data_IF_760358823786
#
_entry.id   IF_760358823786
#
_cell.length_a   1.000
_cell.length_b   1.000
_cell.length_c   1.000
_cell.angle_alpha   90.00
_cell.angle_beta   90.00
_cell.angle_gamma   90.00
#
_symmetry.space_group_name_H-M   'P 1'
#
loop_
_entity.id
_entity.type
_entity.pdbx_description
1 polymer ?
#
# COMPACT_ATOMS: atom_id res chain seq x y z
N UNK A 1 -3.26 -8.57 17.77
CA UNK A 1 -2.12 -7.13 16.87
C UNK A 1 -1.96 -6.33 17.44
N UNK A 2 -0.54 -6.00 17.26
CA UNK A 2 0.07 -4.92 18.33
C UNK A 2 0.69 -3.89 18.07
N UNK A 3 -0.18 -3.04 16.37
CA UNK A 3 0.33 -1.90 15.72
C UNK A 3 -1.05 -1.53 15.37
N UNK A 4 -0.86 -0.32 15.07
CA UNK A 4 -1.43 0.89 14.88
C UNK A 4 -1.79 0.91 13.21
N UNK A 5 -2.69 0.65 12.55
CA UNK A 5 -2.71 1.22 10.96
C UNK A 5 -4.05 1.45 9.95
N UNK A 6 -4.12 2.20 9.36
CA UNK A 6 -5.38 2.16 8.49
C UNK A 6 -5.81 0.36 7.84
N UNK A 7 -6.64 0.29 8.44
CA UNK A 7 -7.05 -1.18 8.05
C UNK A 7 -7.67 -1.79 6.48
N UNK A 8 -7.87 -0.25 5.79
CA UNK A 8 -8.48 -0.13 4.50
C UNK A 8 -7.63 -0.14 3.72
N UNK A 9 -6.27 -0.12 3.87
CA UNK A 9 -4.94 0.40 3.54
C UNK A 9 -4.33 -0.83 3.50
N UNK A 10 -3.66 -1.25 4.83
CA UNK A 10 -2.55 -1.99 5.24
C UNK A 10 -3.47 -3.62 5.79
N UNK A 11 -2.49 -3.94 5.54
CA UNK A 11 -3.13 -6.00 6.62
C UNK A 11 -1.60 -6.21 6.98
N UNK A 12 -1.40 -6.51 8.35
CA UNK A 12 -0.71 -7.44 8.61
C UNK A 12 -1.04 -8.87 9.24
N UNK A 13 -0.39 -9.94 8.14
CA UNK A 13 -0.96 -11.29 8.29
C UNK A 13 0.75 -12.15 8.97
N UNK A 14 0.24 -12.82 9.69
CA UNK A 14 1.53 -13.71 10.16
C UNK A 14 2.63 -12.96 10.99
N UNK A 15 2.93 -12.23 10.26
CA UNK A 15 4.08 -11.42 11.00
C UNK A 15 4.83 -10.07 9.91
N UNK A 16 3.95 -10.14 8.96
CA UNK A 16 4.38 -8.99 7.44
C UNK A 16 3.35 -7.80 7.80
N UNK A 17 3.65 -6.34 7.51
CA UNK A 17 2.87 -5.35 6.86
C UNK A 17 2.71 -4.81 5.80
N UNK A 18 1.90 -4.63 4.85
CA UNK A 18 1.43 -4.70 3.29
C UNK A 18 0.10 -4.07 3.24
N UNK A 19 0.85 -3.17 1.87
CA UNK A 19 -0.96 -2.76 1.09
C UNK A 19 -1.73 -3.56 1.07
N UNK A 20 -3.18 -3.33 0.91
CA UNK A 20 -4.26 -4.23 0.66
C UNK A 20 -4.00 -3.62 -0.90
N UNK A 21 -4.37 -4.43 -1.82
CA UNK A 21 -4.59 -4.33 -3.30
C UNK A 21 -6.05 -4.33 -3.67
N UNK A 22 -6.82 -3.12 -4.08
CA UNK A 22 -8.15 -2.83 -4.67
C UNK A 22 -7.72 -3.26 -6.47
N UNK A 23 -9.45 -3.79 -6.97
CA UNK A 23 -9.64 -3.98 -8.33
C UNK A 23 -9.73 -2.88 -8.64
N UNK A 24 -9.14 -2.26 -9.45
CA UNK A 24 -8.87 -1.06 -10.64
C UNK A 24 -9.35 -1.28 -12.13
N UNK A 25 -10.33 -0.46 -12.33
CA UNK A 25 -10.42 0.11 -13.68
C UNK A 25 -11.41 -1.31 -14.64
N UNK A 26 -11.82 -2.24 -14.27
CA UNK A 26 -12.10 -2.99 -14.74
C UNK A 26 -13.51 -2.89 -15.54
N UNK A 27 -14.08 -3.82 -15.85
CA UNK A 27 -15.59 -3.51 -16.85
C UNK A 27 -16.41 -4.69 -17.17
N UNK A 28 -17.81 -4.50 -17.46
CA UNK A 28 -18.22 -5.91 -18.15
C UNK A 28 -19.58 -4.68 -18.39
N UNK A 29 -20.33 -5.74 -20.02
CA UNK A 29 -21.76 -4.94 -20.31
C UNK A 29 -21.67 -6.09 -21.30
N UNK A 30 -22.86 -5.89 -21.92
CA UNK A 30 -23.87 -6.57 -22.78
C UNK A 30 -24.45 -5.59 -23.74
N UNK A 31 -24.75 -6.36 -25.10
CA UNK A 31 -26.16 -5.45 -25.83
C UNK A 31 -27.35 -5.77 -24.98
N UNK A 32 -28.60 -5.32 -24.98
CA UNK A 32 -29.42 -4.76 -23.99
C UNK A 32 -31.17 -5.75 -24.39
N UNK A 33 -31.18 -6.41 -25.55
CA UNK A 33 -32.31 -7.02 -26.23
C UNK A 33 -31.95 -8.20 -26.83
N UNK A 34 -31.77 -9.18 -26.28
CA UNK A 34 -31.35 -10.44 -26.99
C UNK A 34 -32.26 -11.24 -27.79
N UNK A 35 -33.62 -11.28 -26.95
CA UNK A 35 -34.60 -11.76 -27.96
C UNK A 35 -35.74 -10.28 -28.77
N UNK A 36 -35.62 -9.57 -29.13
CA UNK A 36 -36.03 -8.72 -30.37
C UNK A 36 -37.45 -8.42 -29.71
N UNK A 37 -37.47 -8.26 -28.11
CA UNK A 37 -38.75 -8.22 -27.33
C UNK A 37 -39.29 -6.30 -27.54
N UNK A 38 -37.67 -5.77 -27.96
CA UNK A 38 -38.56 -4.10 -27.51
C UNK A 38 -37.05 -3.12 -28.36
N UNK A 39 -38.16 -2.11 -29.36
CA UNK A 39 -37.77 -1.37 -30.18
C UNK A 39 -35.91 -1.45 -30.19
N UNK A 40 -35.20 -1.91 -29.33
CA UNK A 40 -33.60 -1.59 -29.57
C UNK A 40 -32.87 -2.27 -30.75
N UNK A 41 -33.37 -2.73 -31.39
CA UNK A 41 -32.93 -2.83 -32.92
C UNK A 41 -33.43 -2.43 -33.67
N UNK A 42 -32.77 -1.68 -34.46
CA UNK A 42 -33.05 -0.62 -36.00
C UNK A 42 -32.53 -1.37 -37.08
N UNK A 43 -33.61 -1.79 -38.23
CA UNK A 43 -33.36 -1.88 -39.32
C UNK A 43 -32.78 -1.61 -40.40
N UNK A 44 -31.26 -1.53 -41.26
CA UNK A 44 -30.99 -1.23 -41.89
C UNK A 44 -31.41 -1.15 -43.19
N UNK A 45 -31.31 -0.62 -44.81
CA UNK A 45 -31.16 -1.47 -45.96
C UNK A 45 -29.32 -1.07 -45.88
N UNK A 46 -29.24 -2.63 -46.66
CA UNK A 46 -27.53 -2.58 -47.54
C UNK A 46 -27.84 -2.81 -49.08
N UNK A 47 -27.86 -1.22 -49.44
CA UNK A 47 -28.10 -1.10 -51.11
C UNK A 47 -27.00 -0.43 -51.59
N UNK A 48 -25.65 -0.76 -51.80
CA UNK A 48 -24.53 -0.39 -52.66
C UNK A 48 -24.60 0.17 -53.80
N UNK A 49 -26.28 -0.11 -54.31
CA UNK A 49 -26.06 0.75 -55.81
C UNK A 49 -27.81 1.67 -56.02
N UNK A 50 -28.42 1.36 -55.34
CA UNK A 50 -30.09 2.14 -55.39
C UNK A 50 -31.01 2.15 -56.44
N UNK A 51 -32.13 2.94 -56.45
CA UNK A 51 -33.35 2.73 -55.78
C UNK A 51 -33.38 1.01 -56.20
N UNK A 52 -33.41 0.23 -55.41
CA UNK A 52 -34.51 -0.67 -56.03
C UNK A 52 -35.81 -1.11 -54.94
N UNK A 53 -36.11 -2.49 -55.26
CA UNK A 53 -37.04 -2.90 -54.35
C UNK A 53 -36.66 -3.30 -52.70
N UNK A 54 -36.43 -2.76 -51.90
CA UNK A 54 -35.77 -2.66 -50.72
C UNK A 54 -36.02 -4.10 -50.14
N UNK A 55 -35.21 -4.53 -49.24
CA UNK A 55 -35.38 -5.80 -48.24
C UNK A 55 -36.46 -5.12 -47.25
N UNK A 56 -37.44 -6.27 -46.87
CA UNK A 56 -38.00 -6.15 -45.98
C UNK A 56 -37.69 -6.47 -44.82
N UNK A 57 -37.29 -5.70 -43.68
CA UNK A 57 -37.18 -5.81 -42.54
C UNK A 57 -38.18 -5.89 -41.77
N UNK A 58 -38.32 -7.09 -40.22
CA UNK A 58 -39.49 -6.53 -40.14
C UNK A 58 -39.76 -7.47 -38.83
N UNK A 59 -39.97 -7.22 -37.61
CA UNK A 59 -40.53 -8.01 -36.44
C UNK A 59 -41.12 -9.46 -36.46
N UNK A 60 -41.23 -10.55 -36.04
CA UNK A 60 -42.00 -11.44 -36.53
C UNK A 60 -42.13 -12.40 -34.98
N UNK A 61 -43.13 -12.99 -34.87
CA UNK A 61 -43.51 -14.03 -33.60
C UNK A 61 -44.20 -15.64 -34.22
N UNK A 62 -44.04 -16.46 -33.49
CA UNK A 62 -43.22 -16.53 -32.54
C UNK A 62 -41.69 -17.05 -33.09
N UNK A 63 -40.73 -16.84 -32.21
CA UNK A 63 -39.60 -16.51 -32.07
C UNK A 63 -39.05 -17.90 -31.24
N UNK A 64 -38.09 -17.93 -30.38
CA UNK A 64 -36.98 -19.08 -29.91
C UNK A 64 -36.66 -18.71 -28.84
N UNK A 65 -37.59 -18.73 -27.87
CA UNK A 65 -38.91 -17.96 -27.90
C UNK A 65 -39.04 -16.80 -27.98
N UNK A 66 -40.51 -16.05 -28.75
CA UNK A 66 -40.65 -14.65 -28.28
C UNK A 66 -41.05 -13.84 -29.41
N UNK A 67 -40.73 -12.67 -29.67
CA UNK A 67 -40.03 -12.24 -31.50
C UNK A 67 -39.29 -12.78 -31.75
N UNK A 68 -38.57 -12.30 -33.12
CA UNK A 68 -37.63 -12.19 -33.62
C UNK A 68 -37.54 -11.08 -34.86
N UNK A 69 -35.83 -10.92 -35.16
CA UNK A 69 -35.87 -9.73 -36.15
C UNK A 69 -36.07 -10.76 -37.57
N UNK A 70 -36.81 -10.55 -38.69
CA UNK A 70 -36.82 -11.16 -39.95
C UNK A 70 -35.95 -10.46 -40.98
N UNK A 71 -35.52 -10.54 -41.67
CA UNK A 71 -35.24 -9.94 -43.40
C UNK A 71 -35.32 -10.90 -44.40
N UNK A 72 -35.82 -10.11 -45.12
CA UNK A 72 -36.48 -10.33 -46.50
C UNK A 72 -36.09 -9.93 -47.72
N UNK A 73 -35.58 -11.14 -48.29
CA UNK A 73 -34.74 -10.10 -50.02
C UNK A 73 -35.21 -10.54 -50.74
N UNK A 74 -36.10 -9.64 -52.17
CA UNK A 74 -36.43 -9.75 -52.89
C UNK A 74 -35.75 -10.54 -54.14
N UNK A 75 -35.46 -11.47 -54.60
CA UNK A 75 -34.76 -11.81 -56.12
C UNK A 75 -35.10 -12.02 -57.29
N UNK A 76 -36.08 -10.90 -57.50
CA UNK A 76 -36.98 -10.44 -58.72
C UNK A 76 -35.81 -10.14 -59.45
N UNK A 77 -34.68 -9.64 -59.83
CA UNK A 77 -34.00 -8.12 -59.92
C UNK A 77 -32.64 -9.24 -60.46
N UNK A 78 -32.38 -9.12 -61.68
CA UNK A 78 -31.24 -9.70 -62.88
C UNK A 78 -30.40 -8.59 -62.18
N UNK A 79 -29.20 -9.41 -61.95
CA UNK A 79 -27.78 -9.15 -61.78
C UNK A 79 -27.38 -8.02 -60.39
N UNK A 80 -27.92 -8.53 -59.18
CA UNK A 80 -27.36 -6.99 -58.52
C UNK A 80 -26.83 -7.53 -57.05
N UNK A 81 -26.51 -6.77 -56.38
CA UNK A 81 -26.31 -7.37 -54.70
C UNK A 81 -26.44 -6.59 -53.54
N UNK A 82 -27.88 -6.78 -53.17
CA UNK A 82 -28.23 -6.50 -51.77
C UNK A 82 -28.37 -7.15 -50.48
N UNK A 83 -28.31 -6.27 -50.10
CA UNK A 83 -28.71 -6.69 -47.87
C UNK A 83 -29.52 -6.45 -47.48
N UNK A 84 -30.10 -6.45 -46.39
CA UNK A 84 -30.24 -6.01 -44.73
C UNK A 84 -29.85 -6.63 -43.72
N UNK A 85 -30.00 -5.40 -42.96
CA UNK A 85 -29.43 -5.64 -41.59
C UNK A 85 -30.17 -5.20 -40.46
N UNK A 86 -30.15 -6.24 -39.04
CA UNK A 86 -30.64 -5.59 -37.77
C UNK A 86 -29.35 -5.05 -37.19
N UNK A 87 -29.10 -3.85 -36.38
CA UNK A 87 -28.18 -3.40 -35.50
C UNK A 87 -29.05 -2.60 -34.29
N UNK A 88 -28.15 -3.23 -33.50
CA UNK A 88 -28.18 -2.41 -31.58
C UNK A 88 -26.98 -2.33 -31.85
N UNK A 89 -26.88 -0.37 -30.63
CA UNK A 89 -26.40 -0.30 -30.14
C UNK A 89 -25.62 -0.40 -29.10
N UNK A 90 -24.60 -1.07 -28.58
CA UNK A 90 -23.99 -1.51 -27.14
C UNK A 90 -22.42 -0.17 -26.65
N UNK A 91 -22.38 0.11 -25.06
CA UNK A 91 -21.23 0.72 -24.97
C UNK A 91 -20.11 -0.16 -24.34
N UNK A 92 -18.88 -0.03 -24.76
CA UNK A 92 -17.45 -0.89 -23.97
C UNK A 92 -16.86 0.71 -23.18
N UNK A 93 -17.05 0.25 -21.85
CA UNK A 93 -16.21 1.64 -21.00
C UNK A 93 -15.13 1.50 -20.42
N UNK A 94 -14.14 0.13 -21.34
CA UNK A 94 -12.52 -0.40 -21.22
C UNK A 94 -12.51 -0.34 -23.00
N UNK A 95 -11.19 -0.06 -23.37
CA UNK A 95 -10.93 -0.53 -24.50
C UNK A 95 -9.90 -2.51 -24.14
N UNK A 96 -10.12 -2.63 -25.56
CA UNK A 96 -9.20 -4.20 -25.50
C UNK A 96 -9.95 -5.10 -24.46
N UNK A 97 -11.00 -5.75 -23.89
CA UNK A 97 -11.47 -6.47 -22.94
C UNK A 97 -10.95 -7.84 -23.00
N UNK A 98 -10.75 -8.36 -22.39
CA UNK A 98 -9.90 -10.00 -21.89
C UNK A 98 -11.38 -10.64 -22.48
N UNK A 99 -12.11 -10.88 -22.82
CA UNK A 99 -13.01 -11.27 -22.85
C UNK A 99 -14.19 -10.77 -23.71
N UNK A 100 -14.75 -11.59 -24.77
CA UNK A 100 -16.00 -10.84 -25.85
C UNK A 100 -16.35 -11.95 -26.47
N UNK A 101 -17.98 -12.20 -26.21
CA UNK A 101 -18.80 -13.12 -26.71
C UNK A 101 -19.75 -13.14 -27.63
N UNK A 102 -20.01 -13.20 -28.75
CA UNK A 102 -20.82 -12.28 -29.71
C UNK A 102 -21.83 -14.11 -29.71
N UNK A 103 -23.31 -14.09 -29.78
CA UNK A 103 -24.08 -15.41 -29.97
C UNK A 103 -25.11 -14.42 -30.40
N UNK A 104 -25.92 -15.58 -31.59
CA UNK A 104 -27.46 -15.37 -31.97
C UNK A 104 -27.67 -16.32 -32.53
N UNK A 105 -28.92 -16.73 -32.27
CA UNK A 105 -29.90 -17.62 -33.06
C UNK A 105 -30.00 -17.37 -34.54
N UNK A 106 -30.11 -18.30 -35.75
CA UNK A 106 -30.45 -18.02 -37.08
C UNK A 106 -30.96 -18.97 -37.01
N UNK A 107 -32.43 -18.75 -38.45
CA UNK A 107 -33.13 -19.69 -39.29
C UNK A 107 -33.29 -19.09 -40.51
N UNK A 108 -33.50 -20.04 -41.92
CA UNK A 108 -33.88 -20.00 -42.96
C UNK A 108 -35.01 -20.33 -43.36
N UNK A 109 -35.94 -19.45 -43.42
CA UNK A 109 -37.54 -19.64 -43.94
C UNK A 109 -37.96 -19.94 -45.20
N UNK A 110 -36.71 -19.36 -45.97
CA UNK A 110 -36.71 -19.15 -47.54
C UNK A 110 -35.74 -19.31 -48.27
N UNK A 111 -35.02 -20.01 -49.19
CA UNK A 111 -33.72 -19.94 -50.05
C UNK A 111 -33.98 -20.12 -51.12
N UNK A 112 -33.91 -19.20 -52.36
CA UNK A 112 -33.09 -19.65 -53.86
C UNK A 112 -31.99 -20.23 -54.09
N UNK A 113 -32.09 -21.61 -54.24
CA UNK A 113 -30.48 -21.86 -54.92
C UNK A 113 -30.25 -21.31 -56.14
N UNK A 114 -30.79 -20.58 -56.77
CA UNK A 114 -30.37 -20.04 -57.99
C UNK A 114 -29.55 -18.75 -57.88
N UNK A 115 -29.06 -18.22 -56.61
CA UNK A 115 -28.44 -16.97 -56.35
C UNK A 115 -27.47 -17.20 -56.58
N UNK A 116 -26.72 -16.62 -56.58
CA UNK A 116 -24.99 -16.69 -56.88
C UNK A 116 -24.16 -16.59 -55.31
N UNK A 117 -24.69 -15.79 -54.40
CA UNK A 117 -24.28 -15.79 -53.46
C UNK A 117 -25.25 -15.69 -52.17
N UNK A 118 -25.27 -16.11 -51.64
CA UNK A 118 -26.61 -15.99 -50.15
C UNK A 118 -25.67 -16.14 -48.38
N UNK A 119 -25.20 -15.36 -47.92
CA UNK A 119 -24.47 -15.23 -46.74
C UNK A 119 -25.31 -14.40 -46.05
N UNK A 120 -25.15 -15.50 -44.42
CA UNK A 120 -25.21 -14.88 -43.63
C UNK A 120 -23.73 -13.18 -42.59
N UNK A 121 -23.83 -12.01 -42.48
CA UNK A 121 -22.37 -11.72 -41.88
C UNK A 121 -23.18 -11.11 -40.54
N UNK A 122 -22.17 -11.13 -39.85
CA UNK A 122 -22.21 -10.38 -37.96
C UNK A 122 -21.11 -9.19 -38.34
N UNK A 123 -21.48 -8.16 -38.03
CA UNK A 123 -20.47 -7.13 -37.81
C UNK A 123 -20.17 -6.60 -36.70
N UNK A 124 -19.25 -5.83 -35.93
CA UNK A 124 -19.23 -5.09 -35.24
C UNK A 124 -18.16 -3.49 -35.40
N UNK A 125 -18.87 -2.72 -35.33
CA UNK A 125 -18.70 -1.61 -36.09
C UNK A 125 -18.42 -0.66 -35.00
N UNK A 126 -17.69 0.55 -34.97
CA UNK A 126 -17.99 1.93 -34.39
C UNK A 126 -18.91 2.78 -34.46
N UNK A 127 -19.91 2.24 -35.90
CA UNK A 127 -20.65 3.27 -36.43
C UNK A 127 -21.96 2.74 -37.10
N UNK A 128 -22.68 3.31 -36.88
CA UNK A 128 -24.17 2.86 -37.11
C UNK A 128 -24.03 3.15 -38.78
N UNK A 129 -25.25 2.03 -39.24
CA UNK A 129 -25.65 1.83 -40.94
C UNK A 129 -24.79 1.23 -41.58
N UNK A 130 -25.04 1.10 -42.85
CA UNK A 130 -24.24 -0.21 -43.62
C UNK A 130 -23.02 -0.71 -43.03
N UNK A 131 -22.75 -1.53 -42.95
CA UNK A 131 -20.91 -2.11 -43.69
C UNK A 131 -20.32 -1.40 -44.42
N UNK A 132 -18.85 -0.86 -44.27
CA UNK A 132 -17.90 -0.36 -45.35
C UNK A 132 -18.29 -0.95 -46.56
N UNK A 133 -18.04 -0.84 -47.76
CA UNK A 133 -17.83 -1.42 -49.29
C UNK A 133 -16.84 -2.28 -49.13
N UNK A 134 -16.83 -3.63 -48.76
CA UNK A 134 -15.62 -4.34 -48.72
C UNK A 134 -15.29 -4.62 -47.10
N UNK A 135 -15.75 -4.49 -46.28
CA UNK A 135 -15.43 -5.10 -45.02
C UNK A 135 -15.92 -6.37 -45.22
N UNK A 136 -15.04 -7.36 -44.32
CA UNK A 136 -15.25 -8.53 -44.01
C UNK A 136 -15.98 -8.30 -42.31
N UNK A 137 -17.20 -9.12 -42.46
CA UNK A 137 -17.73 -9.75 -41.03
C UNK A 137 -16.96 -10.23 -40.49
N UNK A 138 -17.22 -9.82 -38.90
CA UNK A 138 -16.20 -10.63 -37.45
C UNK A 138 -17.03 -12.25 -37.38
N UNK A 139 -18.08 -13.03 -38.21
CA UNK A 139 -18.11 -13.90 -39.08
C UNK A 139 -19.03 -13.61 -40.00
N UNK A 140 -19.22 -15.29 -40.71
CA UNK A 140 -19.97 -15.24 -41.85
C UNK A 140 -20.40 -16.73 -42.10
N UNK A 141 -21.42 -16.70 -42.89
CA UNK A 141 -22.03 -18.28 -43.28
C UNK A 141 -22.40 -18.38 -44.32
N UNK A 142 -22.17 -18.86 -45.64
CA UNK A 142 -23.08 -18.96 -47.21
C UNK A 142 -24.25 -20.18 -46.93
N UNK A 143 -25.15 -20.35 -47.35
CA UNK A 143 -26.64 -21.01 -47.21
C UNK A 143 -26.89 -21.34 -48.51
N UNK A 144 -28.34 -22.10 -49.03
CA UNK A 144 -28.61 -21.94 -50.07
C UNK A 144 -29.90 -23.08 -49.93
N UNK A 145 -29.91 -23.41 -48.82
CA UNK A 145 -31.24 -24.36 -48.49
C UNK A 145 -31.62 -23.70 -47.03
N UNK A 146 -32.96 -23.61 -46.91
CA UNK A 146 -33.82 -23.61 -45.54
C UNK A 146 -33.32 -24.41 -44.32
N UNK A 147 -33.29 -23.55 -42.97
CA UNK A 147 -32.98 -24.63 -42.05
C UNK A 147 -34.18 -24.30 -40.92
N UNK A 148 -34.08 -24.80 -39.88
CA UNK A 148 -34.89 -24.44 -38.40
C UNK A 148 -33.93 -23.66 -37.74
N UNK A 149 -33.27 -23.12 -36.65
CA UNK A 149 -32.76 -22.21 -35.43
C UNK A 149 -31.52 -22.99 -35.20
N UNK A 150 -30.59 -22.03 -35.71
CA UNK A 150 -29.55 -22.53 -35.24
C UNK A 150 -28.36 -21.40 -34.26
N UNK A 151 -28.07 -22.20 -33.20
CA UNK A 151 -27.47 -21.62 -32.40
C UNK A 151 -25.86 -21.38 -32.69
N UNK A 152 -25.70 -19.90 -32.70
CA UNK A 152 -23.94 -19.11 -32.93
C UNK A 152 -23.18 -18.87 -32.19
N UNK A 153 -22.40 -19.24 -31.50
CA UNK A 153 -21.31 -18.41 -30.46
C UNK A 153 -19.99 -18.40 -30.67
N UNK A 154 -19.65 -17.29 -30.83
CA UNK A 154 -17.61 -17.37 -31.01
C UNK A 154 -17.36 -15.93 -30.49
N UNK A 155 -16.03 -16.42 -29.70
CA UNK A 155 -15.14 -14.78 -29.66
C UNK A 155 -14.96 -13.41 -30.52
N UNK A 156 -15.28 -13.08 -30.33
CA UNK A 156 -15.43 -11.34 -30.84
C UNK A 156 -14.56 -10.05 -30.23
N UNK A 157 -13.85 -10.44 -29.09
CA UNK A 157 -12.42 -9.31 -28.52
C UNK A 157 -12.21 -8.87 -29.29
N UNK A 158 -11.53 -9.81 -30.19
CA UNK A 158 -10.64 -8.69 -31.33
C UNK A 158 -11.52 -7.18 -31.88
N UNK A 159 -12.35 -7.42 -31.52
CA UNK A 159 -13.12 -6.46 -33.14
C UNK A 159 -13.41 -4.89 -31.56
N UNK A 160 -13.20 -5.37 -30.39
CA UNK A 160 -13.49 -4.29 -29.41
C UNK A 160 -12.25 -3.22 -28.74
N UNK A 161 -11.54 -2.65 -29.92
CA UNK A 161 -10.28 -2.45 -29.77
C UNK A 161 -10.33 -1.50 -28.97
N UNK A 162 -11.24 -0.18 -28.91
CA UNK A 162 -11.41 1.14 -28.05
C UNK A 162 -12.44 0.95 -27.17
N UNK A 163 -12.75 1.79 -26.58
CA UNK A 163 -13.81 2.12 -25.35
C UNK A 163 -14.52 2.88 -26.29
N UNK A 164 -15.72 2.40 -25.84
CA UNK A 164 -17.03 3.81 -26.80
C UNK A 164 -18.11 2.74 -27.56
N UNK A 165 -18.86 3.26 -28.12
CA UNK A 165 -19.99 2.58 -28.79
C UNK A 165 -19.76 2.06 -29.73
N UNK A 166 -20.19 0.68 -29.77
CA UNK A 166 -20.68 -0.19 -31.35
C UNK A 166 -21.96 -0.23 -31.04
N UNK A 167 -22.19 -0.91 -32.32
CA UNK A 167 -23.36 -1.72 -33.28
C UNK A 167 -22.50 -3.16 -33.57
N UNK A 168 -23.45 -4.23 -32.83
CA UNK A 168 -23.98 -5.35 -33.18
C UNK A 168 -24.78 -5.28 -34.43
N UNK A 169 -24.16 -5.75 -35.37
CA UNK A 169 -24.80 -5.91 -36.47
C UNK A 169 -25.45 -8.01 -36.95
N UNK A 170 -26.27 -7.89 -37.31
CA UNK A 170 -26.76 -8.96 -37.88
C UNK A 170 -27.80 -8.84 -39.20
N UNK A 171 -27.00 -9.41 -40.45
CA UNK A 171 -26.80 -9.27 -42.09
C UNK A 171 -27.16 -10.30 -42.77
N UNK A 172 -27.54 -10.21 -43.87
CA UNK A 172 -28.11 -11.15 -44.80
C UNK A 172 -27.57 -10.45 -46.24
N UNK A 173 -26.52 -10.66 -46.90
CA UNK A 173 -25.73 -10.79 -48.33
C UNK A 173 -26.27 -11.14 -49.30
N UNK A 174 -26.58 -10.83 -50.22
CA UNK A 174 -26.90 -11.62 -51.54
C UNK A 174 -26.53 -10.97 -52.62
N UNK A 175 -25.84 -12.35 -53.47
CA UNK A 175 -25.34 -11.47 -55.01
C UNK A 175 -26.38 -12.47 -55.86
N UNK A 176 -27.42 -11.93 -56.81
CA UNK A 176 -27.69 -12.54 -57.68
C UNK A 176 -27.60 -12.98 -58.85
N UNK A 177 -27.93 -14.51 -59.19
CA UNK A 177 -27.00 -14.77 -60.79
C UNK A 177 -28.15 -14.28 -62.08
N UNK A 178 -28.11 -14.13 -63.07
CA UNK A 178 -29.09 -14.45 -64.32
C UNK A 178 -30.09 -14.99 -64.26
N UNK A 179 -30.13 -16.48 -62.85
CA UNK A 179 -31.31 -16.99 -63.20
C UNK A 179 -31.87 -17.02 -61.71
N UNK A 180 -32.21 -15.97 -61.07
CA UNK A 180 -32.62 -15.91 -59.69
C UNK A 180 -34.19 -16.32 -59.88
N UNK A 181 -34.81 -17.57 -59.37
CA UNK A 181 -36.13 -17.87 -58.97
C UNK A 181 -37.42 -17.37 -58.72
N UNK A 182 -37.29 -15.74 -58.45
CA UNK A 182 -38.83 -15.07 -58.41
C UNK A 182 -38.97 -15.50 -56.56
N UNK A 183 -37.90 -16.10 -55.93
CA UNK A 183 -38.69 -16.59 -54.52
C UNK A 183 -37.50 -15.72 -53.48
N UNK A 184 -38.69 -14.91 -52.70
CA UNK A 184 -37.13 -13.75 -51.29
C UNK A 184 -36.45 -15.03 -50.96
N UNK A 185 -35.70 -14.65 -49.87
CA UNK A 185 -34.49 -15.13 -49.46
C UNK A 185 -35.22 -14.65 -47.88
N UNK A 186 -35.74 -15.47 -46.96
CA UNK A 186 -36.24 -15.05 -45.63
C UNK A 186 -35.16 -15.49 -44.89
N UNK A 187 -34.57 -14.91 -43.88
CA UNK A 187 -33.77 -15.54 -42.78
C UNK A 187 -34.33 -14.40 -41.39
N UNK A 188 -34.67 -15.78 -40.38
CA UNK A 188 -34.79 -15.15 -38.81
C UNK A 188 -33.65 -14.69 -37.80
N UNK A 189 -33.24 -14.23 -37.38
CA UNK A 189 -32.23 -13.99 -35.77
C UNK A 189 -33.32 -13.28 -34.96
N UNK A 190 -32.63 -14.61 -33.89
CA UNK A 190 -32.85 -14.28 -32.50
C UNK A 190 -31.79 -14.50 -31.15
N UNK A 191 -32.38 -13.78 -30.22
CA UNK A 191 -31.05 -14.63 -29.32
C UNK A 191 -30.13 -14.23 -29.43
N UNK A 192 -30.21 -13.00 -30.00
CA UNK A 192 -28.66 -12.03 -30.31
C UNK A 192 -27.91 -11.22 -29.14
N UNK A 193 -27.01 -11.21 -28.90
CA UNK A 193 -26.11 -10.56 -27.57
C UNK A 193 -24.66 -10.35 -28.11
N UNK A 194 -24.18 -9.60 -27.45
CA UNK A 194 -22.75 -9.36 -27.19
C UNK A 194 -22.61 -8.97 -26.45
N UNK A 195 -21.43 -9.79 -25.12
CA UNK A 195 -21.18 -10.07 -23.59
C UNK A 195 -19.63 -9.82 -23.77
N UNK A 196 -19.28 -8.79 -23.32
CA UNK A 196 -18.21 -8.42 -22.99
C UNK A 196 -17.43 -8.35 -21.15
N UNK A 197 -16.13 -8.57 -20.94
CA UNK A 197 -15.81 -8.38 -19.82
C UNK A 197 -14.08 -7.88 -19.41
N UNK A 198 -13.57 -7.47 -18.87
CA UNK A 198 -12.29 -6.77 -18.63
C UNK A 198 -12.05 -6.82 -16.71
N UNK A 199 -10.95 -7.70 -16.69
CA UNK A 199 -10.56 -7.82 -15.05
C UNK A 199 -9.92 -6.73 -14.79
N UNK A 200 -10.38 -6.02 -13.84
CA UNK A 200 -9.33 -4.86 -12.64
C UNK A 200 -7.88 -5.62 -12.80
N UNK A 201 -7.34 -4.38 -13.04
CA UNK A 201 -5.63 -4.09 -12.59
C UNK A 201 -6.02 -4.36 -11.37
N UNK A 202 -5.55 -4.90 -10.39
CA UNK A 202 -4.89 -4.53 -9.32
C UNK A 202 -4.35 -3.33 -8.52
N UNK A 203 -4.58 -2.37 -7.94
CA UNK A 203 -3.99 -1.12 -7.82
C UNK A 203 -4.04 -0.66 -6.08
N UNK A 204 -2.64 -0.05 -5.71
CA UNK A 204 -2.59 -0.16 -4.58
C UNK A 204 -2.73 1.34 -3.81
N UNK A 205 -3.07 1.42 -2.29
CA UNK A 205 -3.09 2.80 -2.24
C UNK A 205 -1.84 4.00 -2.65
N UNK A 206 -1.79 5.32 -3.06
CA UNK A 206 -0.42 6.04 -2.79
C UNK A 206 -0.77 6.96 -2.16
N UNK A 207 -1.16 6.61 -0.46
CA UNK A 207 -1.37 7.97 0.31
C UNK A 207 -0.35 7.44 1.05
N UNK A 208 0.81 6.21 0.74
CA UNK A 208 1.65 6.34 2.05
C UNK A 208 1.23 5.99 3.33
N UNK A 209 0.18 5.09 3.16
CA UNK A 209 -0.02 4.43 4.91
C UNK A 209 0.81 4.46 6.15
N UNK A 210 0.87 4.53 7.02
CA UNK A 210 1.73 4.43 8.40
C UNK A 210 0.93 3.03 8.69
N UNK A 211 1.84 2.35 9.22
CA UNK A 211 2.21 1.31 10.21
C UNK A 211 3.05 1.35 11.57
N UNK A 212 3.07 1.47 12.86
CA UNK A 212 3.86 1.24 14.25
C UNK A 212 2.85 0.60 15.09
N UNK A 213 4.09 0.38 16.12
CA UNK A 213 3.46 -0.51 17.45
C UNK A 213 2.39 0.68 18.44
N UNK A 214 1.95 -0.33 19.42
CA UNK A 214 1.20 0.35 20.20
C UNK A 214 1.61 1.31 21.05
N UNK A 215 3.10 0.92 21.58
CA UNK A 215 3.71 1.41 22.95
C UNK A 215 5.14 1.18 21.97
N UNK A 216 5.84 2.35 23.25
CA UNK A 216 7.31 2.50 22.60
C UNK A 216 8.14 0.94 23.69
N UNK A 217 8.99 0.57 22.38
CA UNK A 217 10.67 -0.20 23.62
C UNK A 217 10.94 0.74 24.30
N UNK A 218 11.09 0.06 26.31
CA UNK A 218 11.19 0.74 27.60
C UNK A 218 12.66 -0.17 27.60
N UNK A 219 13.63 1.01 28.08
CA UNK A 219 14.84 0.45 28.67
C UNK A 219 16.03 1.09 28.82
N UNK A 220 17.19 0.66 29.69
CA UNK A 220 18.53 1.44 29.85
C UNK A 220 18.81 1.84 28.49
N UNK A 221 18.84 2.52 27.52
CA UNK A 221 19.79 2.84 26.90
C UNK A 221 20.95 3.95 26.82
N UNK A 222 21.77 3.47 26.93
CA UNK A 222 22.92 4.48 26.58
C UNK A 222 23.43 5.28 25.05
N UNK A 223 23.10 4.09 24.32
CA UNK A 223 23.31 4.44 23.07
C UNK A 223 22.75 3.43 22.51
N UNK A 224 22.52 4.01 20.73
CA UNK A 224 21.56 3.36 19.90
C UNK A 224 22.91 2.58 18.40
N UNK A 225 22.95 1.63 18.50
CA UNK A 225 23.94 1.17 17.61
C UNK A 225 23.60 0.76 15.84
N UNK A 226 21.95 0.31 16.19
CA UNK A 226 22.15 0.09 14.55
C UNK A 226 20.53 0.07 14.23
N UNK A 227 19.87 0.45 12.96
CA UNK A 227 18.39 0.27 12.21
C UNK A 227 18.49 -0.29 11.24
N UNK A 228 17.99 -1.70 11.22
CA UNK A 228 17.83 -2.66 9.96
C UNK A 228 16.61 -2.55 9.74
N UNK A 229 16.15 -3.01 8.26
CA UNK A 229 14.65 -3.61 8.12
C UNK A 229 15.20 -5.02 7.08
N UNK A 230 13.99 -5.53 7.25
CA UNK A 230 13.90 -6.85 6.18
C UNK A 230 12.58 -6.68 5.37
N UNK A 231 12.57 -6.14 3.97
CA UNK A 231 11.63 -5.69 2.93
C UNK A 231 11.65 -6.60 1.67
N UNK A 232 10.57 -6.77 1.43
CA UNK A 232 10.24 -6.66 -0.31
C UNK A 232 9.87 -5.13 -0.51
N UNK A 233 10.68 -4.15 -1.49
CA UNK A 233 10.28 -3.05 -2.18
C UNK A 233 10.04 -3.49 -3.53
N UNK A 234 9.57 -4.01 -4.79
CA UNK A 234 9.40 -3.72 -6.01
C UNK A 234 9.82 -2.54 -6.61
N UNK A 235 9.97 -2.19 -8.14
CA UNK A 235 9.90 -1.13 -8.77
C UNK A 235 8.85 -0.33 -8.45
N UNK A 236 8.41 0.85 -8.06
CA UNK A 236 7.76 1.74 -7.86
C UNK A 236 7.14 1.93 -6.36
N UNK A 237 8.03 1.30 -5.30
CA UNK A 237 7.55 1.01 -3.56
C UNK A 237 8.64 1.70 -3.22
N UNK A 238 8.60 2.28 -1.79
CA UNK A 238 10.05 2.34 -0.98
C UNK A 238 8.73 2.47 0.69
N UNK A 239 10.10 2.03 1.95
CA UNK A 239 9.25 2.36 3.41
C UNK A 239 10.23 3.17 3.58
N UNK A 240 9.81 4.06 4.65
CA UNK A 240 10.32 5.23 5.13
C UNK A 240 9.68 5.36 6.61
N UNK A 241 10.63 5.45 7.24
CA UNK A 241 10.42 5.75 8.72
C UNK A 241 10.67 7.30 9.56
N UNK A 242 9.78 7.18 10.45
CA UNK A 242 9.48 7.84 11.99
C UNK A 242 9.76 7.28 13.39
N UNK A 243 10.58 8.27 13.73
CA UNK A 243 11.20 7.77 14.84
C UNK A 243 10.60 8.92 16.36
N UNK A 244 10.48 7.86 17.36
CA UNK A 244 9.36 8.53 18.53
C UNK A 244 10.39 8.18 20.02
N UNK A 245 10.16 9.04 20.62
CA UNK A 245 11.26 8.75 22.13
C UNK A 245 10.16 9.38 23.47
N UNK A 246 8.83 9.30 22.70
CA UNK A 246 8.05 10.11 23.44
C UNK A 246 6.46 9.17 23.55
N UNK A 247 6.69 7.90 22.91
CA UNK A 247 5.60 6.92 23.22
C UNK A 247 4.26 7.51 21.85
N UNK A 248 4.87 7.69 20.94
CA UNK A 248 4.22 8.39 19.69
C UNK A 248 3.74 9.75 19.33
N UNK A 249 3.78 10.29 21.12
CA UNK A 249 3.22 11.71 21.14
C UNK A 249 3.66 12.80 20.06
N UNK A 250 5.47 12.43 19.85
CA UNK A 250 6.02 13.22 18.71
C UNK A 250 6.81 12.16 17.81
N UNK A 251 6.81 12.39 16.61
CA UNK A 251 7.95 12.13 15.23
C UNK A 251 8.79 12.88 15.04
N UNK A 252 9.84 12.14 15.32
CA UNK A 252 11.16 12.62 14.31
C UNK A 252 11.69 11.88 12.90
N UNK A 253 12.01 12.97 12.45
CA UNK A 253 13.08 12.53 11.51
C UNK A 253 14.59 13.45 11.32
N UNK A 254 15.50 12.36 10.65
CA UNK A 254 16.88 13.27 10.43
C UNK A 254 16.72 14.07 8.77
N UNK A 255 16.64 15.24 9.33
CA UNK A 255 16.53 16.54 8.08
C UNK A 255 17.94 17.19 7.51
N UNK A 256 19.03 16.12 7.89
CA UNK A 256 20.33 16.37 7.25
C UNK A 256 21.59 17.09 8.26
N UNK A 257 20.93 17.20 9.26
CA UNK A 257 21.96 17.94 10.26
C UNK A 257 21.76 17.60 11.64
N UNK A 258 20.23 17.40 12.32
CA UNK A 258 19.80 16.89 13.70
C UNK A 258 18.74 15.95 12.93
N UNK A 259 17.81 15.32 14.02
CA UNK A 259 16.30 14.59 14.22
C UNK A 259 15.36 16.12 14.52
N UNK A 260 15.21 16.15 13.75
CA UNK A 260 13.92 17.36 13.48
C UNK A 260 12.48 16.88 13.72
N UNK A 261 11.08 17.66 14.30
CA UNK A 261 9.58 17.25 14.47
C UNK A 261 9.46 16.87 13.22
N UNK A 262 8.88 15.80 12.78
CA UNK A 262 8.00 15.48 11.72
C UNK A 262 6.83 15.64 11.58
N UNK A 263 6.18 15.81 10.40
CA UNK A 263 4.91 16.20 10.10
C UNK A 263 4.05 14.83 9.90
N UNK A 264 3.28 14.45 10.70
CA UNK A 264 2.70 12.85 10.94
C UNK A 264 1.64 12.94 9.63
N UNK A 265 2.07 11.48 9.20
CA UNK A 265 1.41 11.14 8.10
C UNK A 265 2.45 12.13 6.34
N UNK A 266 3.20 12.07 6.50
CA UNK A 266 3.92 13.24 5.52
C UNK A 266 5.74 12.14 5.55
N UNK A 267 5.44 11.53 4.32
CA UNK A 267 7.08 11.17 3.68
C UNK A 267 7.87 11.89 3.43
N UNK A 268 7.41 13.33 3.24
CA UNK A 268 8.90 14.17 2.77
C UNK A 268 9.32 14.70 4.16
N UNK A 269 8.82 14.41 5.64
CA UNK A 269 9.38 14.29 6.65
C UNK A 269 9.66 12.95 7.41
N UNK A 270 10.31 12.01 7.25
CA UNK A 270 10.38 10.77 7.22
C UNK A 270 11.92 10.35 5.79
N UNK A 271 12.39 9.62 6.77
CA UNK A 271 13.73 9.05 6.10
C UNK A 271 13.95 7.64 5.25
N UNK A 272 15.13 6.95 4.63
CA UNK A 272 14.87 5.35 4.52
C UNK A 272 15.57 4.73 5.59
N UNK A 273 15.44 3.34 5.49
CA UNK A 273 16.10 2.74 6.80
C UNK A 273 17.66 2.87 6.54
N UNK A 274 17.97 2.57 5.76
CA UNK A 274 19.53 3.63 5.52
C UNK A 274 20.01 4.54 5.84
N UNK A 275 19.33 5.77 6.04
CA UNK A 275 19.53 6.84 6.32
C UNK A 275 19.35 7.07 7.96
N UNK A 276 18.25 6.40 8.66
CA UNK A 276 17.79 6.16 9.90
C UNK A 276 19.16 5.36 10.45
N UNK A 277 19.52 4.37 10.38
CA UNK A 277 20.47 3.66 10.55
C UNK A 277 21.76 4.47 10.53
N UNK A 278 22.18 5.27 9.53
CA UNK A 278 23.43 6.32 9.55
C UNK A 278 23.54 7.21 10.84
N UNK A 279 22.35 7.31 11.12
CA UNK A 279 22.32 8.72 12.08
C UNK A 279 21.47 8.59 13.37
N UNK A 280 21.46 7.08 13.95
CA UNK A 280 20.77 6.53 14.97
C UNK A 280 21.54 6.44 16.00
N UNK A 281 22.80 6.68 16.25
CA UNK A 281 23.64 6.98 17.44
C UNK A 281 23.64 8.49 18.08
N UNK A 282 23.06 9.58 17.22
CA UNK A 282 22.11 10.57 17.71
C UNK A 282 21.02 10.93 18.14
N UNK A 283 20.29 10.05 17.64
CA UNK A 283 18.85 10.13 18.01
C UNK A 283 19.03 10.18 19.93
N UNK A 284 17.76 10.59 20.61
CA UNK A 284 17.59 11.57 21.81
C UNK A 284 17.75 9.67 22.54
N UNK A 285 18.38 9.41 23.93
CA UNK A 285 18.61 8.12 24.76
C UNK A 285 17.49 9.02 26.27
N UNK A 286 17.27 10.61 26.61
CA UNK A 286 16.86 10.60 28.04
C UNK A 286 15.77 10.16 28.04
N UNK A 287 14.85 9.33 27.36
CA UNK A 287 13.64 8.88 27.86
C UNK A 287 14.11 7.27 28.22
N UNK A 288 14.36 7.16 27.19
CA UNK A 288 14.83 5.15 27.48
C UNK A 288 13.76 4.88 26.36
N UNK A 289 13.45 5.03 25.64
CA UNK A 289 12.47 4.73 24.78
C UNK A 289 12.32 4.84 23.16
N UNK A 290 11.81 4.17 22.34
CA UNK A 290 11.74 4.54 21.06
C UNK A 290 10.51 3.26 20.49
N UNK A 291 10.25 3.91 19.27
CA UNK A 291 9.19 3.71 18.84
C UNK A 291 9.61 4.06 17.25
N UNK A 292 9.25 3.20 16.09
CA UNK A 292 9.22 3.02 14.65
C UNK A 292 8.26 3.72 14.45
N UNK A 293 7.65 4.38 13.66
CA UNK A 293 6.28 4.55 12.15
C UNK A 293 6.78 4.41 10.76
N UNK A 294 6.38 3.04 9.85
CA UNK A 294 7.10 2.94 8.60
C UNK A 294 5.92 2.76 7.67
N UNK A 295 6.29 4.06 7.02
CA UNK A 295 5.24 4.47 5.58
C UNK A 295 5.22 3.18 4.64
N UNK A 296 4.76 3.01 4.17
CA UNK A 296 4.54 1.74 3.09
C UNK A 296 4.31 3.05 1.76
N UNK A 297 4.88 2.99 1.22
CA UNK A 297 4.26 4.10 -0.09
C UNK A 297 5.04 3.08 -1.54
N UNK A 298 3.90 3.34 -2.43
CA UNK A 298 3.31 2.72 -3.72
C UNK A 298 2.78 4.01 -4.82
N UNK A 299 3.73 3.65 -5.94
CA UNK A 299 2.98 4.44 -6.95
C UNK A 299 1.22 3.90 -7.83
N UNK A 300 1.31 2.86 -6.63
CA UNK A 300 -0.02 2.13 -7.12
C UNK A 300 -0.29 1.02 -7.96
N UNK A 301 1.15 1.04 -8.53
CA UNK A 301 1.23 -0.31 -9.21
C UNK A 301 1.77 -1.65 -8.16
N UNK A 302 2.64 -1.13 -7.52
CA UNK A 302 2.99 -2.65 -6.46
C UNK A 302 2.87 -2.15 -5.17
N UNK A 303 3.20 -3.73 -4.33
CA UNK A 303 3.07 -3.52 -3.54
C UNK A 303 4.46 -3.66 -2.23
N UNK A 304 4.58 -2.98 -1.50
CA UNK A 304 5.43 -2.73 -0.70
C UNK A 304 4.87 -3.97 0.77
N UNK A 305 6.16 -4.95 1.05
CA UNK A 305 5.79 -5.89 2.70
C UNK A 305 7.28 -5.30 3.47
N UNK A 306 6.60 -4.89 4.55
CA UNK A 306 7.81 -4.82 5.55
C UNK A 306 7.43 -5.99 6.95
N UNK A 307 8.51 -7.10 6.73
CA UNK A 307 8.84 -8.36 7.12
C UNK A 307 9.33 -7.91 8.65
N UNK A 308 10.37 -7.03 9.02
CA UNK A 308 10.89 -6.86 10.14
C UNK A 308 11.53 -5.57 10.59
N UNK A 309 11.34 -5.06 11.47
CA UNK A 309 12.80 -3.27 11.82
C UNK A 309 13.36 -4.38 13.20
N UNK A 310 14.78 -3.92 12.92
CA UNK A 310 15.72 -4.77 14.66
C UNK A 310 16.22 -3.56 14.58
N UNK A 311 16.20 -2.58 15.75
CA UNK A 311 16.99 -1.48 16.44
C UNK A 311 17.85 -1.97 17.43
N UNK A 312 19.12 -2.08 17.42
CA UNK A 312 20.12 -2.34 18.26
C UNK A 312 20.94 -1.14 19.40
N UNK A 313 20.24 -0.94 20.62
CA UNK A 313 20.54 -0.24 21.83
C UNK A 313 21.53 -1.41 22.93
N UNK A 314 21.93 -0.39 23.61
CA UNK A 314 22.77 -0.85 24.80
C UNK A 314 23.66 0.64 25.77
N UNK A 315 24.34 -0.64 26.31
CA UNK A 315 25.10 0.48 27.26
C UNK A 315 26.61 0.58 26.26
N UNK A 316 27.23 1.53 26.33
CA UNK A 316 28.47 1.60 25.75
C UNK A 316 29.64 0.79 26.49
N UNK A 317 30.21 -0.35 25.80
CA UNK A 317 30.97 -0.84 26.04
C UNK A 317 32.71 -0.88 25.40
N UNK A 318 33.66 -0.79 25.94
CA UNK A 318 34.93 -0.91 25.79
C UNK A 318 35.59 -2.58 24.91
N UNK A 319 36.57 -2.43 24.52
CA UNK A 319 36.85 -3.54 23.55
C UNK A 319 36.80 -4.87 24.25
N UNK A 320 36.39 -4.84 25.05
CA UNK A 320 36.70 -6.04 25.79
C UNK A 320 35.26 -6.30 26.37
N UNK A 321 34.13 -5.78 26.27
CA UNK A 321 33.00 -6.17 26.69
C UNK A 321 32.54 -5.23 27.83
N UNK A 322 33.02 -4.68 29.01
CA UNK A 322 33.47 -4.38 30.32
C UNK A 322 32.55 -2.53 29.60
N UNK A 323 31.34 -2.61 30.46
CA UNK A 323 30.76 -1.10 30.37
C UNK A 323 31.68 -0.07 30.78
N UNK A 324 31.67 1.36 29.62
CA UNK A 324 32.62 2.35 30.14
C UNK A 324 32.05 3.44 31.42
N UNK A 325 30.96 3.17 31.58
CA UNK A 325 30.52 3.82 33.19
C UNK A 325 29.20 3.01 33.54
N UNK A 326 29.71 2.73 35.46
CA UNK A 326 28.77 3.01 36.26
C UNK A 326 28.40 3.75 37.08
N UNK A 327 27.14 3.79 37.94
CA UNK A 327 27.01 4.63 38.92
C UNK A 327 26.16 4.03 40.04
N UNK A 328 26.63 4.69 41.41
CA UNK A 328 25.92 3.66 42.53
C UNK A 328 25.71 4.98 43.27
N UNK A 329 24.21 5.16 43.58
CA UNK A 329 23.64 6.00 44.80
C UNK A 329 23.37 5.55 45.80
N UNK A 330 24.25 5.58 47.66
CA UNK A 330 23.84 4.98 48.24
C UNK A 330 22.78 5.25 48.71
N UNK A 331 21.95 4.83 49.70
CA UNK A 331 20.66 5.56 50.44
C UNK A 331 20.99 6.43 51.89
N UNK A 332 20.32 7.26 51.84
CA UNK A 332 20.29 8.03 52.74
C UNK A 332 20.62 7.77 53.90
N UNK A 333 21.78 8.41 54.51
CA UNK A 333 22.22 8.14 56.09
C UNK A 333 21.76 9.19 56.82
N UNK A 334 21.01 8.92 57.83
CA UNK A 334 20.91 9.82 59.31
C UNK A 334 21.94 9.90 60.56
N UNK A 335 22.21 10.85 60.49
CA UNK A 335 23.45 11.52 61.72
C UNK A 335 23.13 11.47 62.74
N UNK A 336 21.78 11.80 63.40
CA UNK A 336 21.28 11.73 64.26
C UNK A 336 21.04 13.06 65.10
N UNK A 337 21.28 14.11 63.83
CA UNK A 337 20.95 15.73 64.38
C UNK A 337 21.63 16.75 63.67
N UNK A 338 21.77 17.90 63.13
CA UNK A 338 22.47 18.63 62.58
C UNK A 338 23.73 18.61 62.74
N UNK A 339 24.25 18.07 61.31
CA UNK A 339 25.75 18.09 61.34
C UNK A 339 26.70 18.65 60.36
N UNK A 340 28.48 19.14 60.73
CA UNK A 340 28.98 19.61 59.74
C UNK A 340 30.04 18.11 59.12
N UNK A 341 29.87 18.17 57.72
CA UNK A 341 30.63 17.07 57.18
C UNK A 341 31.86 17.13 56.79
N UNK A 342 32.77 16.99 57.41
CA UNK A 342 34.00 17.25 57.51
C UNK A 342 35.48 16.97 56.35
N UNK A 343 35.25 15.62 55.63
CA UNK A 343 36.32 14.94 54.80
C UNK A 343 35.50 13.86 54.26
N UNK A 344 35.93 13.53 53.33
CA UNK A 344 35.65 12.35 52.17
C UNK A 344 36.91 12.07 51.86
N UNK A 345 36.75 10.21 51.56
CA UNK A 345 37.70 9.81 51.32
C UNK A 345 37.40 7.98 50.95
N UNK A 346 37.97 7.35 50.06
CA UNK A 346 37.61 6.18 49.77
C UNK A 346 38.65 5.18 49.01
N UNK A 347 38.76 4.14 49.09
CA UNK A 347 39.23 3.11 48.94
C UNK A 347 38.92 2.94 47.62
N UNK A 348 39.87 2.61 46.35
CA UNK A 348 39.71 2.08 44.85
C UNK A 348 40.80 1.17 43.85
N UNK A 349 40.62 0.82 43.35
CA UNK A 349 41.73 0.01 42.75
C UNK A 349 41.34 0.04 41.44
N UNK A 350 41.78 1.07 40.24
CA UNK A 350 42.03 1.34 38.98
C UNK A 350 42.84 0.20 38.36
N UNK A 351 42.22 -0.40 37.41
CA UNK A 351 43.21 -1.40 36.91
C UNK A 351 44.13 -0.87 35.54
N UNK A 352 44.00 0.76 35.09
CA UNK A 352 44.37 1.32 33.93
C UNK A 352 44.27 2.63 34.61
N UNK A 353 45.21 3.46 34.06
CA UNK A 353 45.18 5.40 34.20
C UNK A 353 44.15 5.59 33.36
N UNK A 354 43.75 5.11 32.44
CA UNK A 354 42.43 5.55 31.63
C UNK A 354 40.71 5.36 32.57
N UNK A 355 41.04 4.95 33.51
CA UNK A 355 39.82 4.66 34.45
C UNK A 355 39.73 5.75 35.72
N UNK A 356 38.75 5.73 36.39
CA UNK A 356 38.56 6.58 37.20
C UNK A 356 37.26 6.09 38.05
N UNK A 357 37.17 6.72 39.37
CA UNK A 357 36.21 7.02 40.33
C UNK A 357 35.99 8.30 40.54
N UNK A 358 34.79 8.80 40.53
CA UNK A 358 34.48 10.21 41.16
C UNK A 358 33.14 9.92 41.76
N UNK A 359 33.48 10.76 42.67
CA UNK A 359 32.26 10.69 43.84
C UNK A 359 31.89 12.67 44.01
N UNK A 360 29.85 12.59 44.18
CA UNK A 360 29.82 13.42 44.93
C UNK A 360 28.95 13.16 45.91
N UNK A 361 28.01 14.31 46.50
CA UNK A 361 27.44 14.16 47.94
C UNK A 361 26.62 15.37 47.75
N UNK A 362 25.30 14.89 48.46
CA UNK A 362 23.98 15.68 48.73
C UNK A 362 23.55 15.64 50.24
N UNK A 363 23.18 16.23 50.43
CA UNK A 363 23.00 16.60 51.82
C UNK A 363 21.28 17.20 52.33
N UNK A 364 20.30 16.98 53.40
CA UNK A 364 18.89 17.33 53.28
C UNK A 364 18.67 17.83 54.46
N UNK A 365 18.20 18.91 54.94
CA UNK A 365 17.45 19.25 56.77
C UNK A 365 16.61 18.14 56.78
N UNK A 366 16.58 17.65 58.51
CA UNK A 366 15.56 16.69 58.81
C UNK A 366 13.47 17.31 58.46
N UNK A 367 13.47 16.54 58.11
CA UNK A 367 11.75 16.86 57.60
C UNK A 367 10.97 15.81 58.74
N UNK A 368 10.76 16.29 59.58
CA UNK A 368 10.26 15.01 61.14
C UNK A 368 10.44 13.49 60.98
N UNK A 369 12.11 13.41 60.80
CA UNK A 369 12.33 11.80 60.82
C UNK A 369 12.92 11.27 59.45
N UNK A 370 12.22 11.88 58.78
CA UNK A 370 12.82 11.61 57.20
C UNK A 370 13.56 13.12 56.28
N UNK A 371 14.60 12.23 55.25
CA UNK A 371 14.85 14.02 54.57
C UNK A 371 14.23 14.91 54.43
N UNK A 372 14.52 15.86 54.24
CA UNK A 372 13.97 17.17 53.52
C UNK A 372 14.26 17.35 52.09
N UNK A 373 14.26 18.57 51.92
CA UNK A 373 14.65 19.05 50.42
C UNK A 373 16.35 18.33 50.03
N UNK A 374 16.56 17.87 49.05
CA UNK A 374 18.29 17.55 49.15
C UNK A 374 18.41 18.48 47.98
N UNK A 375 19.98 18.85 48.78
CA UNK A 375 20.98 19.77 48.09
C UNK A 375 20.71 18.81 46.57
N UNK A 376 21.72 19.82 45.52
CA UNK A 376 22.24 19.47 44.30
C UNK A 376 23.79 18.59 44.34
N UNK A 377 23.68 17.46 43.78
CA UNK A 377 25.26 17.01 44.07
C UNK A 377 26.36 18.02 43.45
N UNK A 378 27.12 17.98 44.85
CA UNK A 378 28.30 18.33 44.62
C UNK A 378 29.54 17.50 44.89
N UNK A 379 31.04 18.41 44.25
CA UNK A 379 32.03 17.84 44.34
C UNK A 379 33.16 18.87 45.17
N UNK A 380 34.49 18.48 44.85
CA UNK A 380 35.43 19.74 45.49
C UNK A 380 35.19 21.41 45.01
N UNK A 381 34.36 21.67 44.19
CA UNK A 381 34.17 22.91 43.67
C UNK A 381 32.59 23.42 43.37
N UNK A 382 31.46 22.85 43.80
CA UNK A 382 30.35 22.83 43.98
C UNK A 382 29.10 22.29 43.12
N UNK A 383 27.93 22.65 43.00
CA UNK A 383 27.12 21.65 42.32
C UNK A 383 27.88 21.28 40.64
N UNK A 384 27.56 19.87 40.84
CA UNK A 384 27.70 19.31 39.29
C UNK A 384 29.04 19.11 38.86
N UNK A 385 29.90 19.14 40.48
CA UNK A 385 31.57 19.01 40.49
C UNK A 385 31.60 17.86 41.03
N UNK A 386 33.36 17.20 41.08
CA UNK A 386 33.23 15.66 41.86
C UNK A 386 34.69 16.19 42.80
N UNK A 387 34.21 14.97 43.70
CA UNK A 387 35.75 14.32 44.62
C UNK A 387 36.18 13.70 43.24
N UNK A 388 37.78 13.60 43.21
CA UNK A 388 38.34 12.96 42.40
C UNK A 388 39.39 12.29 43.20
N UNK A 389 40.28 13.05 43.93
CA UNK A 389 40.98 12.37 45.00
C UNK A 389 40.50 11.55 45.73
N UNK A 390 40.97 10.16 46.01
CA UNK A 390 40.60 9.12 46.71
C UNK A 390 41.24 9.22 48.38
N UNK A 391 42.39 10.09 48.14
CA UNK A 391 42.64 10.32 49.39
C UNK A 391 41.75 11.22 50.15
N UNK A 392 41.85 11.54 51.86
CA UNK A 392 41.41 12.28 52.67
C UNK A 392 41.26 14.11 52.04
N UNK A 393 40.24 13.98 51.66
CA UNK A 393 39.31 15.50 51.53
C UNK A 393 38.92 16.52 52.14
N UNK A 394 39.02 17.49 52.34
CA UNK A 394 38.30 18.05 53.40
C UNK A 394 36.88 18.63 52.29
N UNK A 395 35.95 19.10 52.39
CA UNK A 395 34.65 19.12 52.19
C UNK A 395 34.47 20.47 52.34
N UNK A 396 34.49 21.69 51.45
CA UNK A 396 34.33 22.60 51.35
C UNK A 396 33.23 23.31 52.33
N UNK A 397 33.26 24.09 52.85
CA UNK A 397 32.41 25.57 53.48
C UNK A 397 30.85 25.83 52.80
N UNK A 398 31.83 26.67 51.69
CA UNK A 398 30.86 26.58 50.37
C UNK A 398 30.14 25.66 49.48
N UNK A 399 30.19 24.85 50.06
CA UNK A 399 29.17 23.33 48.99
C UNK A 399 28.36 23.79 50.22
N UNK A 400 27.71 24.07 51.35
CA UNK A 400 26.53 24.03 51.68
C UNK A 400 26.34 23.22 52.58
N UNK A 401 27.22 22.10 52.72
CA UNK A 401 26.44 20.72 53.80
C UNK A 401 26.65 20.88 55.34
N UNK A 402 26.15 22.11 56.08
CA UNK A 402 26.41 22.36 57.15
C UNK A 402 25.12 22.38 57.50
N UNK A 403 24.49 21.89 58.77
CA UNK A 403 23.36 22.04 59.72
C UNK A 403 22.45 21.07 58.82
N UNK A 404 22.69 20.44 57.77
CA UNK A 404 21.45 19.09 57.47
C UNK A 404 21.92 17.88 58.22
N UNK A 405 20.55 16.97 58.55
CA UNK A 405 20.97 15.92 59.32
C UNK A 405 21.27 14.34 58.40
N UNK A 406 20.97 14.95 57.00
CA UNK A 406 20.91 13.66 56.24
C UNK A 406 22.07 13.74 54.94
N UNK A 407 22.84 12.76 54.82
CA UNK A 407 23.75 12.80 53.41
C UNK A 407 23.62 11.78 52.83
N UNK A 408 23.78 11.50 51.22
CA UNK A 408 24.22 10.48 50.55
C UNK A 408 24.94 10.87 49.38
N UNK A 409 25.83 9.63 49.02
CA UNK A 409 27.26 10.25 47.96
C UNK A 409 26.22 9.64 46.58
N UNK A 410 26.92 9.68 45.61
CA UNK A 410 26.86 8.94 43.92
C UNK A 410 28.09 8.99 43.59
N UNK A 411 28.51 7.79 43.08
CA UNK A 411 30.15 7.34 42.48
C UNK A 411 29.56 7.17 41.08
N UNK A 412 30.29 7.52 40.45
CA UNK A 412 30.27 7.35 39.19
C UNK A 412 32.33 6.18 38.58
N UNK A 413 31.96 5.39 38.18
CA UNK A 413 32.90 4.04 37.71
C UNK A 413 33.37 4.48 36.29
N UNK A 414 34.25 4.93 35.85
CA UNK A 414 34.27 5.15 34.48
C UNK A 414 35.53 4.46 34.04
N UNK A 415 34.88 3.54 33.45
CA UNK A 415 35.96 1.91 32.78
C UNK A 415 36.12 2.55 31.34
N UNK A 416 37.51 1.90 31.04
CA UNK A 416 38.29 2.07 29.67
C UNK A 416 37.43 1.04 28.75
N UNK A 417 36.99 0.05 29.21
CA UNK A 417 35.85 -0.61 28.84
C UNK A 417 36.88 -2.06 28.06
N UNK A 418 37.99 -2.38 29.07
CA UNK A 418 39.41 -3.46 28.74
C UNK A 418 39.11 -3.98 30.26
N UNK A 419 39.01 -3.72 31.19
CA UNK A 419 39.06 -3.90 33.28
C UNK A 419 37.95 -3.23 33.62
N UNK A 420 37.57 -3.54 34.70
CA UNK A 420 36.24 -2.49 35.53
C UNK A 420 37.31 -1.87 37.19
N UNK A 421 37.32 -0.42 37.20
CA UNK A 421 37.12 0.22 38.30
C UNK A 421 36.27 -0.62 39.33
N UNK A 422 37.37 -0.25 40.98
CA UNK A 422 36.41 -1.11 41.80
C UNK A 422 36.41 -0.24 43.11
N UNK A 423 35.34 0.07 43.14
CA UNK A 423 34.98 0.34 44.59
C UNK A 423 35.20 -0.16 45.93
N UNK A 424 35.94 -0.19 46.99
CA UNK A 424 35.74 -1.06 47.88
C UNK A 424 35.16 -0.34 49.05
N UNK A 425 35.51 0.51 49.76
CA UNK A 425 34.88 1.64 51.10
C UNK A 425 34.96 2.89 50.61
N UNK A 426 34.00 3.58 51.41
CA UNK A 426 33.44 5.28 51.24
C UNK A 426 33.52 5.83 52.65
N UNK A 427 34.20 6.23 53.02
CA UNK A 427 34.40 7.54 54.57
C UNK A 427 34.08 8.44 54.53
N UNK A 428 32.86 9.15 55.21
CA UNK A 428 32.85 10.06 55.67
C UNK A 428 32.54 10.59 56.82
N UNK A 429 33.65 11.76 56.96
CA UNK A 429 33.39 12.09 58.58
C UNK A 429 32.74 13.82 58.56
N UNK A 430 32.15 13.51 60.09
CA UNK A 430 31.27 14.49 60.29
C UNK A 430 31.06 14.63 62.17
N UNK A 431 30.72 15.97 62.39
CA UNK A 431 31.14 16.49 63.39
C UNK A 431 29.19 16.48 63.82
N UNK A 432 28.39 16.02 65.18
CA UNK A 432 27.06 16.45 65.55
C UNK A 432 27.45 17.68 65.95
#
# INVERSE_FOLDING_TARGET
DNYNFNASDIEVVSSNAQLIGSPGGGGSGATTDPSFDVPDWAPVNWDVNGPESAPTISLQTPGNPGNFGEISIPTNSKRRSLGGLWQQAFTTTVANPDTATCSFDWQVTAADPNVQVSRLEVFLDNFSGEPSPGATGVWSQNFTTTSGWQTVSFDCSNSLTTAGTYYFKLGVWLENSNNAGNTPITVGFDNAQVQWGKAGTIVYPTTNPGVNPFNSYTGTIENWFSFTETASKPVGTEIYYQLSDDDGTSWQWWDGGAWALATIDNVSTANVATEVDANIATFPIVSGRIMFRAYLASDGSAQPQLDRVTISSGAVVGSSGYTLLGILESSAFDTGGQSAFNTIQWTETLPSANENIQVQISTAPDDSGSPGTWSAWTGLSGSGTYFVDPNETVIPLTSGHNDDQWIRYRVELLGDGTDTPVLQDITLNYTP
#
